data_IF_580901082139
#
_entry.id   IF_580901082139
#
_cell.length_a   1.000
_cell.length_b   1.000
_cell.length_c   1.000
_cell.angle_alpha   90.00
_cell.angle_beta   90.00
_cell.angle_gamma   90.00
#
_symmetry.space_group_name_H-M   'P 1'
#
loop_
_entity.id
_entity.type
_entity.pdbx_description
1 polymer ?
#
# COMPACT_ATOMS: atom_id res chain seq x y z
N UNK A 1 -5.79 -10.49 30.52
CA UNK A 1 -5.36 -10.31 29.52
C UNK A 1 -4.22 -11.09 28.18
N UNK A 2 -4.12 -12.19 28.21
CA UNK A 2 -3.67 -13.49 27.45
C UNK A 2 -5.36 -14.03 26.88
N UNK A 3 -6.36 -14.13 27.68
CA UNK A 3 -7.16 -14.69 27.20
C UNK A 3 -8.09 -13.58 26.03
N UNK A 4 -7.98 -12.08 26.21
CA UNK A 4 -8.48 -10.85 25.64
C UNK A 4 -7.67 -11.10 24.26
N UNK A 5 -6.35 -11.35 24.28
CA UNK A 5 -5.64 -11.08 23.31
C UNK A 5 -5.53 -12.47 22.18
N UNK A 6 -6.13 -13.34 23.17
CA UNK A 6 -6.39 -14.88 22.20
C UNK A 6 -7.59 -15.16 21.42
N UNK A 7 -8.63 -13.90 21.99
CA UNK A 7 -9.53 -13.63 21.53
C UNK A 7 -10.06 -12.86 20.40
N UNK A 8 -9.00 -11.73 20.66
CA UNK A 8 -8.53 -10.73 19.57
C UNK A 8 -7.84 -11.29 18.17
N UNK A 9 -6.46 -12.57 18.29
CA UNK A 9 -6.35 -13.08 17.83
C UNK A 9 -6.96 -14.23 17.21
N UNK A 10 -8.07 -14.29 17.31
CA UNK A 10 -8.76 -15.74 16.73
C UNK A 10 -9.58 -14.81 16.02
N UNK A 11 -10.08 -13.70 15.88
CA UNK A 11 -10.90 -12.62 15.05
C UNK A 11 -10.03 -12.05 13.87
N UNK A 12 -8.72 -11.72 13.90
CA UNK A 12 -7.86 -11.06 13.32
C UNK A 12 -7.62 -11.40 12.12
N UNK A 13 -7.35 -13.46 12.35
CA UNK A 13 -6.73 -14.41 11.27
C UNK A 13 -8.26 -14.55 10.80
N UNK A 14 -9.75 -14.26 10.56
CA UNK A 14 -10.50 -14.30 9.54
C UNK A 14 -10.44 -13.11 8.94
N UNK A 15 -9.75 -12.08 9.11
CA UNK A 15 -9.33 -11.03 8.24
C UNK A 15 -7.78 -11.28 7.20
N UNK A 16 -8.28 -11.77 5.53
CA UNK A 16 -7.55 -11.85 4.74
C UNK A 16 -6.25 -10.87 4.45
N UNK A 17 -6.87 -9.29 4.55
CA UNK A 17 -6.19 -8.40 4.21
C UNK A 17 -4.68 -8.12 5.37
N UNK A 18 -5.01 -8.24 6.67
CA UNK A 18 -4.50 -8.65 8.03
C UNK A 18 -3.56 -9.47 8.18
N UNK A 19 -4.08 -10.57 7.23
CA UNK A 19 -2.99 -12.19 7.42
C UNK A 19 -2.09 -12.15 6.47
N UNK A 20 -2.42 -11.46 4.89
CA UNK A 20 -1.54 -11.59 4.17
C UNK A 20 -0.43 -10.17 4.42
N UNK A 21 -0.57 -9.23 4.84
CA UNK A 21 -0.14 -7.99 5.16
C UNK A 21 1.19 -8.46 6.50
N UNK A 22 0.93 -9.36 7.26
CA UNK A 22 1.59 -9.61 8.18
C UNK A 22 2.38 -10.88 7.41
N UNK A 23 2.02 -11.77 7.05
CA UNK A 23 2.73 -12.97 6.60
C UNK A 23 4.01 -11.53 4.95
N UNK A 24 3.72 -11.17 4.35
CA UNK A 24 4.23 -10.10 3.68
C UNK A 24 5.50 -9.16 4.26
N UNK A 25 5.24 -9.39 5.44
CA UNK A 25 6.18 -8.45 6.59
C UNK A 25 7.26 -9.13 7.22
N UNK A 26 8.04 -9.07 6.41
CA UNK A 26 9.80 -9.82 6.67
C UNK A 26 10.15 -9.65 8.14
N UNK A 27 9.76 -8.39 9.02
CA UNK A 27 9.22 -8.53 10.47
C UNK A 27 8.74 -10.23 11.49
N UNK A 28 7.91 -10.14 10.61
CA UNK A 28 6.76 -11.23 11.21
C UNK A 28 6.74 -12.60 10.75
N UNK A 29 6.77 -12.40 9.19
CA UNK A 29 6.17 -13.91 8.38
C UNK A 29 4.96 -14.43 9.42
N UNK A 30 5.78 -15.65 9.48
CA UNK A 30 4.85 -17.12 10.12
C UNK A 30 4.88 -16.95 11.68
N UNK A 31 5.42 -15.40 12.13
CA UNK A 31 5.70 -15.89 14.11
C UNK A 31 3.89 -15.82 14.63
N UNK A 32 3.36 -15.47 14.05
CA UNK A 32 2.03 -15.51 14.44
C UNK A 32 1.00 -16.71 14.19
N UNK A 33 1.45 -17.17 13.34
CA UNK A 33 0.24 -18.37 12.68
C UNK A 33 1.12 -19.87 12.99
N UNK A 34 -0.03 -20.87 12.67
CA UNK A 34 0.18 -21.99 12.85
C UNK A 34 0.68 -22.54 11.65
N UNK A 35 1.35 -23.71 11.91
CA UNK A 35 2.13 -24.10 10.18
C UNK A 35 0.63 -25.19 9.38
N UNK A 36 -0.33 -25.26 9.91
CA UNK A 36 -1.59 -25.81 9.83
C UNK A 36 -2.27 -25.01 8.95
N UNK A 37 -2.18 -23.55 9.18
CA UNK A 37 -3.03 -22.65 8.52
C UNK A 37 -2.38 -21.85 7.05
N UNK A 38 -1.21 -22.60 7.31
CA UNK A 38 -0.26 -22.08 5.74
C UNK A 38 -0.89 -22.67 4.47
N UNK A 39 -1.45 -23.27 3.88
CA UNK A 39 -2.41 -24.04 3.16
C UNK A 39 -3.06 -22.88 2.43
N UNK A 40 -4.07 -22.63 3.46
CA UNK A 40 -5.64 -21.44 3.02
C UNK A 40 -4.64 -20.51 2.47
N UNK A 41 -3.59 -19.41 3.65
CA UNK A 41 -2.69 -18.20 3.50
C UNK A 41 -1.87 -18.51 1.62
N UNK A 42 -1.63 -19.70 1.57
CA UNK A 42 -0.80 -19.70 0.14
C UNK A 42 -1.92 -19.38 -0.83
N UNK A 43 -2.98 -20.18 -0.76
CA UNK A 43 -4.31 -20.05 -1.60
C UNK A 43 -4.76 -18.21 -1.51
N UNK A 44 -4.94 -17.71 -0.82
CA UNK A 44 -5.02 -16.54 -0.88
C UNK A 44 -4.62 -15.50 -1.38
N UNK A 45 -3.19 -15.69 -0.95
CA UNK A 45 -1.49 -14.86 -1.84
C UNK A 45 -1.89 -15.24 -3.23
N UNK A 46 -1.88 -16.69 -3.74
CA UNK A 46 -2.50 -16.95 -5.22
C UNK A 46 -3.09 -16.17 -6.05
N UNK A 47 -4.25 -16.08 -5.11
CA UNK A 47 -5.56 -15.84 -5.78
C UNK A 47 -5.29 -13.83 -6.01
N UNK A 48 -4.74 -13.59 -5.30
CA UNK A 48 -4.05 -11.96 -5.01
C UNK A 48 -3.18 -11.68 -6.33
N UNK A 49 -2.31 -12.85 -6.51
CA UNK A 49 -1.36 -13.32 -7.80
C UNK A 49 -1.67 -13.28 -8.73
N UNK A 50 -2.70 -13.70 -9.21
CA UNK A 50 -3.42 -14.16 -10.22
C UNK A 50 -4.75 -13.21 -10.96
N UNK A 51 -4.97 -12.21 -9.92
CA UNK A 51 -5.77 -11.06 -10.23
C UNK A 51 -5.39 -10.00 -10.66
N UNK A 52 -3.58 -10.03 -10.75
CA UNK A 52 -2.96 -9.03 -11.64
C UNK A 52 -3.64 -8.60 -12.98
N UNK A 53 -4.39 -9.80 -13.45
CA UNK A 53 -5.00 -9.68 -15.13
C UNK A 53 -6.11 -9.02 -15.38
N UNK A 54 -6.44 -8.09 -14.13
CA UNK A 54 -8.05 -7.41 -14.17
C UNK A 54 -6.94 -5.74 -13.80
N UNK A 55 -7.08 -5.14 -15.14
CA UNK A 55 -6.99 -3.45 -14.94
C UNK A 55 -8.30 -3.23 -13.58
N UNK A 56 -7.14 -1.34 -13.05
CA UNK A 56 -7.85 -0.84 -12.19
C UNK A 56 -9.70 -0.95 -12.77
N UNK A 57 -10.67 -1.33 -12.18
CA UNK A 57 -11.81 -0.57 -12.92
C UNK A 57 -11.80 0.66 -13.22
N UNK A 58 -12.28 0.66 -14.86
CA UNK A 58 -12.52 1.73 -15.42
C UNK A 58 -13.86 2.45 -14.69
N UNK A 59 -13.87 2.91 -13.94
CA UNK A 59 -15.03 4.11 -13.49
C UNK A 59 -15.32 4.50 -14.59
N UNK A 60 -16.80 4.51 -15.42
CA UNK A 60 -17.38 4.99 -16.17
C UNK A 60 -18.09 6.25 -15.94
N UNK A 61 -18.01 7.11 -16.65
CA UNK A 61 -18.83 8.45 -16.39
C UNK A 61 -19.41 9.39 -15.04
N UNK A 62 -19.02 10.50 -14.66
CA UNK A 62 -18.81 11.57 -15.89
C UNK A 62 -19.14 12.46 -14.79
N UNK A 63 -18.12 13.86 -14.90
CA UNK A 63 -18.28 15.38 -14.62
C UNK A 63 -17.14 15.71 -14.06
N UNK A 64 -16.46 16.05 -14.49
CA UNK A 64 -14.85 17.43 -14.33
C UNK A 64 -14.69 16.82 -12.85
N UNK A 65 -13.60 15.91 -12.66
CA UNK A 65 -12.82 15.51 -11.32
C UNK A 65 -11.28 16.10 -12.19
N UNK A 66 -10.13 16.01 -10.80
CA UNK A 66 -9.77 16.57 -10.73
C UNK A 66 -8.40 15.26 -11.04
N UNK A 67 -9.29 13.97 -11.42
CA UNK A 67 -8.26 13.01 -12.34
C UNK A 67 -7.37 13.70 -13.98
N UNK A 68 -7.86 14.46 -14.19
CA UNK A 68 -6.92 15.06 -15.13
C UNK A 68 -5.81 15.44 -15.04
N UNK A 69 -5.44 16.59 -14.18
CA UNK A 69 -4.43 17.52 -13.09
C UNK A 69 -3.60 15.93 -12.64
N UNK A 70 -3.76 14.86 -12.04
CA UNK A 70 -3.16 14.14 -11.42
C UNK A 70 -2.42 13.07 -12.47
N UNK A 71 -3.86 12.74 -13.20
CA UNK A 71 -2.58 12.14 -14.55
C UNK A 71 -1.71 12.89 -15.35
N UNK A 72 -2.09 13.86 -15.78
CA UNK A 72 -1.43 14.70 -16.28
C UNK A 72 0.49 14.85 -15.48
N UNK A 73 0.06 15.38 -14.32
CA UNK A 73 1.13 15.27 -13.27
C UNK A 73 2.08 14.11 -13.39
N UNK A 74 1.35 12.83 -13.25
CA UNK A 74 1.88 11.32 -13.31
C UNK A 74 2.26 11.15 -14.75
N UNK A 75 2.32 11.61 -15.65
CA UNK A 75 2.50 11.55 -17.29
C UNK A 75 4.17 12.32 -17.26
N UNK A 76 3.74 14.03 -16.34
CA UNK A 76 5.16 14.30 -16.61
C UNK A 76 6.50 14.08 -15.84
N UNK A 77 6.06 13.46 -14.91
CA UNK A 77 7.42 12.30 -13.89
C UNK A 77 7.42 11.45 -14.73
N UNK A 78 7.06 10.80 -15.27
CA UNK A 78 7.42 9.23 -15.76
C UNK A 78 8.60 9.89 -16.97
N UNK A 79 8.70 10.39 -17.66
CA UNK A 79 9.56 11.06 -18.54
C UNK A 79 11.10 10.78 -18.07
N UNK A 80 11.61 9.98 -17.28
CA UNK A 80 13.09 9.59 -17.47
C UNK A 80 13.32 8.25 -16.71
N UNK A 81 12.60 7.14 -16.60
CA UNK A 81 12.95 5.76 -17.36
C UNK A 81 12.61 4.75 -18.21
N UNK A 82 13.34 4.09 -18.78
CA UNK A 82 12.82 3.50 -19.62
C UNK A 82 12.00 2.49 -19.09
N UNK A 83 10.97 2.11 -19.11
CA UNK A 83 9.95 0.57 -19.14
C UNK A 83 10.91 -0.51 -19.40
N UNK A 84 11.64 -1.44 -19.99
CA UNK A 84 11.44 -2.34 -20.31
C UNK A 84 10.77 -2.95 -19.93
N UNK A 85 9.84 -3.61 -21.14
CA UNK A 85 9.19 -4.69 -20.83
C UNK A 85 9.48 -5.78 -20.91
N UNK A 86 9.70 -6.38 -19.53
CA UNK A 86 9.85 -7.34 -19.38
C UNK A 86 8.70 -8.77 -19.36
N UNK A 87 8.66 -8.99 -20.54
CA UNK A 87 7.77 -10.63 -20.75
C UNK A 87 8.93 -11.22 -19.96
N UNK A 88 8.66 -11.71 -19.31
CA UNK A 88 8.98 -12.98 -18.40
C UNK A 88 7.98 -13.64 -17.13
N UNK A 89 7.21 -14.52 -17.95
CA UNK A 89 7.66 -16.08 -17.65
C UNK A 89 7.58 -16.37 -16.56
N UNK A 90 6.42 -17.58 -16.59
CA UNK A 90 6.19 -18.18 -14.98
C UNK A 90 5.71 -17.47 -13.96
N UNK A 91 4.39 -17.54 -13.73
CA UNK A 91 4.05 -17.35 -12.55
C UNK A 91 4.68 -18.08 -11.16
N UNK A 92 5.48 -17.69 -10.58
CA UNK A 92 6.00 -18.27 -9.91
C UNK A 92 6.15 -18.08 -8.02
N UNK A 93 4.81 -17.21 -7.70
CA UNK A 93 4.53 -16.45 -6.79
C UNK A 93 4.61 -17.82 -5.39
N UNK A 94 4.34 -18.68 -5.93
CA UNK A 94 4.45 -19.88 -4.75
C UNK A 94 6.00 -20.26 -3.90
N UNK A 95 7.05 -20.46 -4.99
CA UNK A 95 8.13 -20.85 -4.78
C UNK A 95 8.92 -19.50 -4.16
N UNK A 96 8.72 -18.17 -4.96
CA UNK A 96 8.93 -17.15 -4.95
C UNK A 96 8.54 -16.90 -2.84
N UNK A 97 6.97 -17.36 -2.67
CA UNK A 97 7.05 -17.35 -0.94
C UNK A 97 7.64 -18.21 -0.10
N UNK A 98 7.71 -19.52 -0.52
CA UNK A 98 8.14 -20.81 0.05
C UNK A 98 9.79 -20.60 0.16
N UNK A 99 10.17 -19.47 -1.02
CA UNK A 99 11.70 -18.82 -0.39
C UNK A 99 12.14 -18.02 0.53
N UNK A 100 10.80 -17.13 0.62
CA UNK A 100 11.17 -15.94 1.56
C UNK A 100 10.46 -16.36 2.64
N UNK A 101 9.69 -16.96 3.17
CA UNK A 101 8.92 -17.77 4.78
C UNK A 101 10.25 -18.44 5.06
N UNK A 102 11.49 -19.16 4.15
CA UNK A 102 13.17 -19.92 4.87
C UNK A 102 14.11 -18.35 4.94
N UNK A 103 13.54 -17.26 4.00
CA UNK A 103 14.95 -16.35 4.73
C UNK A 103 14.66 -15.58 6.30
N UNK A 104 15.78 -15.32 6.85
CA UNK A 104 15.79 -15.23 8.46
C UNK A 104 14.59 -13.92 8.27
N UNK A 105 14.11 -13.49 9.72
CA UNK A 105 13.20 -12.38 9.56
C UNK A 105 14.18 -11.39 9.88
N UNK A 106 14.04 -10.09 9.40
CA UNK A 106 14.62 -8.36 9.22
C UNK A 106 14.63 -8.07 10.92
N UNK A 107 15.38 -7.15 11.43
CA UNK A 107 15.39 -6.31 12.60
C UNK A 107 13.72 -5.50 12.62
N UNK A 108 13.07 -5.40 13.81
CA UNK A 108 11.89 -5.29 14.02
C UNK A 108 11.96 -3.85 13.87
N UNK A 109 12.95 -3.14 13.98
CA UNK A 109 13.64 -1.93 13.95
C UNK A 109 13.48 -1.20 12.64
N UNK A 110 13.54 -2.07 11.63
CA UNK A 110 13.78 -2.23 9.92
C UNK A 110 12.58 -1.89 9.20
N UNK A 111 12.69 -0.47 8.49
CA UNK A 111 11.65 -0.61 7.34
C UNK A 111 11.49 -1.65 6.30
N UNK A 112 10.63 -2.36 6.55
CA UNK A 112 9.95 -3.44 5.69
C UNK A 112 9.97 -2.81 4.08
N UNK A 113 9.26 -1.90 4.11
CA UNK A 113 9.51 -1.83 2.30
C UNK A 113 10.90 -1.45 1.89
N UNK A 114 11.76 -0.85 2.58
CA UNK A 114 13.18 -0.91 1.90
C UNK A 114 13.77 -2.29 1.45
N UNK A 115 13.32 -3.72 2.65
CA UNK A 115 13.67 -4.73 1.69
C UNK A 115 12.93 -5.46 0.83
N UNK A 116 12.07 -4.83 0.38
CA UNK A 116 10.95 -5.29 -0.51
C UNK A 116 11.88 -4.72 -2.01
N UNK A 117 12.57 -3.29 -1.70
CA UNK A 117 13.28 -2.48 -2.73
C UNK A 117 14.23 -3.24 -2.97
N UNK A 118 14.93 -3.63 -2.17
CA UNK A 118 16.23 -4.12 -2.22
C UNK A 118 16.20 -5.68 -2.73
N UNK A 119 14.94 -6.17 -2.57
CA UNK A 119 14.98 -7.82 -2.95
C UNK A 119 13.69 -7.82 -3.98
N UNK A 120 13.38 -6.81 -4.40
CA UNK A 120 12.52 -6.57 -5.73
C UNK A 120 12.69 -7.37 -7.07
N UNK A 121 13.99 -7.80 -7.46
CA UNK A 121 14.80 -8.59 -8.29
C UNK A 121 14.41 -10.21 -7.76
N UNK A 122 14.37 -10.79 -6.93
CA UNK A 122 14.05 -12.08 -6.06
C UNK A 122 12.94 -12.58 -6.18
N UNK A 123 12.14 -11.63 -5.66
CA UNK A 123 10.88 -11.82 -5.50
C UNK A 123 9.79 -10.61 -6.03
N UNK A 124 9.74 -10.70 -7.80
CA UNK A 124 9.40 -9.71 -8.37
C UNK A 124 7.84 -9.41 -8.04
N UNK A 125 7.41 -10.77 -7.49
CA UNK A 125 5.74 -11.32 -7.41
C UNK A 125 5.22 -10.60 -6.09
N UNK A 126 5.88 -11.26 -5.12
CA UNK A 126 5.88 -10.65 -3.80
C UNK A 126 5.66 -9.06 -3.43
N UNK A 127 7.25 -8.88 -4.01
CA UNK A 127 7.71 -7.17 -3.85
C UNK A 127 6.24 -6.52 -4.25
N UNK A 128 5.53 -6.57 -5.33
CA UNK A 128 4.86 -6.14 -5.99
C UNK A 128 3.25 -6.00 -4.76
N UNK A 129 3.01 -7.33 -4.38
CA UNK A 129 1.90 -7.35 -3.24
C UNK A 129 2.24 -6.66 -1.78
N UNK A 130 3.55 -6.78 -1.60
CA UNK A 130 4.16 -6.27 -0.42
C UNK A 130 3.83 -4.62 -0.38
N UNK A 131 4.28 -3.80 -1.47
CA UNK A 131 3.89 -2.83 -1.87
C UNK A 131 2.25 -2.22 -1.37
N UNK A 132 1.35 -3.25 -1.93
CA UNK A 132 -0.01 -3.22 -2.02
C UNK A 132 -0.26 -3.06 -0.52
N UNK A 133 0.01 -3.65 0.03
CA UNK A 133 -0.47 -4.01 1.56
C UNK A 133 0.06 -3.70 2.66
N UNK A 134 1.46 -3.12 2.28
CA UNK A 134 2.04 -3.00 3.32
C UNK A 134 2.15 -0.93 3.53
N UNK A 135 1.90 -0.44 2.13
CA UNK A 135 2.09 1.23 2.19
C UNK A 135 0.87 1.89 2.50
N UNK A 136 -0.42 1.04 3.09
CA UNK A 136 -1.73 1.15 3.62
C UNK A 136 -1.57 2.11 4.94
N UNK A 137 -1.58 3.24 5.32
CA UNK A 137 -1.62 3.13 6.78
C UNK A 137 -2.81 2.93 7.59
N UNK A 138 -2.14 2.37 8.96
CA UNK A 138 -3.00 1.67 10.01
C UNK A 138 -4.55 2.34 10.07
N UNK A 139 -4.48 3.03 10.06
CA UNK A 139 -5.93 4.23 10.79
C UNK A 139 -6.01 5.59 9.69
N UNK A 140 -7.23 5.86 9.88
CA UNK A 140 -7.84 7.07 9.37
C UNK A 140 -7.16 8.07 10.55
N UNK A 141 -6.26 8.24 11.07
CA UNK A 141 -5.61 9.73 11.97
C UNK A 141 -4.91 9.86 10.93
N UNK A 142 -4.40 9.89 9.82
CA UNK A 142 -3.82 10.84 9.18
C UNK A 142 -4.92 11.41 8.02
N UNK A 143 -6.24 10.52 7.34
CA UNK A 143 -6.86 11.29 6.77
C UNK A 143 -7.57 12.52 7.89
N UNK A 144 -8.18 11.93 8.80
CA UNK A 144 -8.34 12.60 9.96
C UNK A 144 -7.64 14.18 10.37
N UNK A 145 -6.13 13.79 10.37
CA UNK A 145 -5.24 15.02 10.33
C UNK A 145 -5.42 16.39 8.92
N UNK A 146 -5.44 15.64 7.96
CA UNK A 146 -5.78 16.07 6.92
C UNK A 146 -7.06 16.96 6.62
N UNK A 147 -8.26 16.44 7.51
CA UNK A 147 -9.51 17.15 6.96
C UNK A 147 -9.42 18.31 8.32
N UNK A 148 -8.80 18.06 9.28
CA UNK A 148 -8.87 19.01 10.27
C UNK A 148 -8.08 19.84 10.20
N UNK A 149 -6.83 19.78 9.43
CA UNK A 149 -6.10 21.00 8.68
C UNK A 149 -6.57 21.51 7.49
N UNK A 150 -7.71 21.29 6.78
CA UNK A 150 -8.94 21.54 5.84
C UNK A 150 -9.54 22.38 6.60
N UNK A 151 -10.50 22.25 7.68
CA UNK A 151 -10.73 22.71 8.76
C UNK A 151 -9.72 23.84 9.16
N UNK A 152 -8.63 24.32 9.34
CA UNK A 152 -8.14 25.81 9.25
C UNK A 152 -7.57 26.46 8.08
N UNK A 153 -7.70 25.83 6.75
CA UNK A 153 -7.88 26.52 5.54
C UNK A 153 -9.27 27.15 5.02
N UNK A 154 -10.36 26.31 5.66
CA UNK A 154 -11.20 26.94 5.65
C UNK A 154 -12.15 27.93 6.60
N UNK A 155 -11.33 27.95 7.56
CA UNK A 155 -12.06 29.17 8.46
C UNK A 155 -11.94 30.13 8.58
N UNK A 156 -12.50 31.04 8.74
CA UNK A 156 -12.96 32.49 9.28
C UNK A 156 -12.43 33.59 8.18
N UNK A 157 -11.47 33.21 6.95
CA UNK A 157 -11.00 34.46 6.25
C UNK A 157 -11.75 34.60 4.44
N UNK A 158 -11.86 32.92 4.36
CA UNK A 158 -12.38 32.62 2.82
C UNK A 158 -13.14 32.03 2.41
N UNK A 159 -14.73 32.57 3.03
CA UNK A 159 -15.94 31.84 2.49
C UNK A 159 -16.42 31.91 1.38
N UNK A 160 -15.48 32.41 0.50
CA UNK A 160 -15.72 32.01 -1.22
C UNK A 160 -15.27 31.07 -1.59
N UNK A 161 -14.28 30.27 -1.08
CA UNK A 161 -13.50 28.90 -1.54
C UNK A 161 -14.33 27.84 -2.41
N UNK A 162 -14.57 27.39 -3.64
CA UNK A 162 -14.68 26.25 -3.94
C UNK A 162 -13.90 25.33 -3.41
N UNK A 163 -15.12 24.50 -3.84
CA UNK A 163 -14.24 22.79 -3.78
C UNK A 163 -13.24 22.67 -3.99
N UNK A 164 -13.00 22.66 -5.30
CA UNK A 164 -11.88 22.69 -6.33
C UNK A 164 -10.55 23.18 -5.98
N UNK A 165 -10.82 24.53 -5.52
CA UNK A 165 -9.98 25.38 -4.88
C UNK A 165 -9.14 24.91 -3.66
N UNK A 166 -9.98 24.77 -2.80
CA UNK A 166 -10.10 23.95 -1.23
C UNK A 166 -8.71 22.44 -2.04
N UNK A 167 -9.66 21.73 -2.04
CA UNK A 167 -8.88 20.36 -2.93
C UNK A 167 -7.32 20.64 -2.89
N UNK A 168 -7.19 21.92 -4.28
CA UNK A 168 -5.84 22.11 -5.00
C UNK A 168 -5.27 22.54 -3.76
N UNK A 169 -5.52 23.62 -2.76
CA UNK A 169 -4.86 24.07 -1.67
C UNK A 169 -4.56 22.98 -0.91
N UNK A 170 -5.42 22.13 -0.85
CA UNK A 170 -4.68 20.93 0.53
C UNK A 170 -3.91 20.18 0.06
N UNK A 171 -3.52 19.49 -1.19
CA UNK A 171 -2.66 18.60 -2.13
C UNK A 171 -1.35 19.35 -2.03
N UNK A 172 -1.39 20.85 -2.45
CA UNK A 172 -0.46 21.23 -2.18
C UNK A 172 0.69 22.06 -1.15
N UNK A 173 -0.50 22.17 0.07
CA UNK A 173 0.09 22.17 0.96
C UNK A 173 0.88 20.82 1.99
N UNK A 174 0.52 19.83 1.39
CA UNK A 174 1.05 18.68 2.05
C UNK A 174 1.83 18.03 1.11
N UNK A 175 1.82 18.56 0.10
CA UNK A 175 2.76 17.76 -0.60
C UNK A 175 4.50 18.97 -1.05
N UNK A 176 4.02 20.10 -0.27
CA UNK A 176 5.33 21.16 -0.17
C UNK A 176 6.15 20.82 0.72
N UNK A 177 6.39 19.94 1.29
CA UNK A 177 7.10 18.86 2.53
C UNK A 177 8.43 18.22 1.70
N UNK A 178 7.80 17.28 0.28
CA UNK A 178 8.27 16.68 -0.16
C UNK A 178 9.51 17.27 -1.41
N UNK A 179 8.89 18.87 -1.50
CA UNK A 179 9.99 19.24 -2.42
C UNK A 179 10.79 20.27 -1.26
N UNK A 180 10.90 20.01 -0.03
CA UNK A 180 11.83 20.97 0.71
C UNK A 180 11.68 22.37 0.76
N UNK A 181 10.61 22.96 0.61
CA UNK A 181 10.07 24.23 -0.19
C UNK A 181 10.04 25.09 1.04
N UNK A 182 10.83 26.04 1.82
CA UNK A 182 11.34 26.77 2.52
C UNK A 182 9.96 28.16 2.91
N UNK A 183 9.10 28.17 3.61
CA UNK A 183 8.34 29.41 4.14
C UNK A 183 9.02 30.77 4.02
#
# INVERSE_FOLDING_TARGET
MLERLDCLMSEWKRNKNLVISTILDPRFKLKFFDRADLPEFQLWIEQELTTKGSSPPKANEAHSSPDHFLSELLEESQSSQSLEMFDTEYCDGLNQLNRYLHEPVIALRSNPLTFWRTNQEKFSELSFLAKKYLSAPPTSAESERLFSSAGYIVNKYRGLLSHENLEMLLFLNKNLELYNFDY
#
